data_IF_086057160983
#
_entry.id   IF_086057160983
#
_cell.length_a   1.000
_cell.length_b   1.000
_cell.length_c   1.000
_cell.angle_alpha   90.00
_cell.angle_beta   90.00
_cell.angle_gamma   90.00
#
_symmetry.space_group_name_H-M   'P 1'
#
loop_
_entity.id
_entity.type
_entity.pdbx_description
1 polymer ?
#
# COMPACT_ATOMS: atom_id res chain seq x y z
N UNK A 1 -18.02 1.62 23.88
CA UNK A 1 -17.11 2.87 23.39
C UNK A 1 -16.76 2.90 21.92
N UNK A 2 -16.68 4.16 21.01
CA UNK A 2 -16.71 4.13 19.86
C UNK A 2 -15.20 3.96 19.37
N UNK A 3 -15.21 3.39 18.13
CA UNK A 3 -14.36 3.34 17.36
C UNK A 3 -12.95 4.61 17.60
N UNK A 4 -13.87 5.43 16.98
CA UNK A 4 -13.22 6.51 17.93
C UNK A 4 -12.47 6.90 18.74
N UNK A 5 -13.14 6.73 19.72
CA UNK A 5 -12.52 6.65 21.51
C UNK A 5 -11.63 5.75 21.23
N UNK A 6 -11.30 4.48 20.71
CA UNK A 6 -10.34 3.78 21.08
C UNK A 6 -8.92 4.27 19.96
N UNK A 7 -9.33 4.45 18.96
CA UNK A 7 -8.02 5.14 18.12
C UNK A 7 -7.54 6.45 19.03
N UNK A 8 -8.42 7.40 19.42
CA UNK A 8 -7.79 8.99 19.96
C UNK A 8 -7.54 7.99 21.19
N UNK A 9 -7.46 7.49 22.22
CA UNK A 9 -7.12 6.91 23.51
C UNK A 9 -5.66 6.35 23.32
N UNK A 10 -5.29 4.98 22.13
CA UNK A 10 -4.17 4.71 22.14
C UNK A 10 -3.31 5.03 21.35
N UNK A 11 -3.35 5.65 20.15
CA UNK A 11 -3.02 6.42 18.58
C UNK A 11 -2.45 7.80 19.06
N UNK A 12 -3.77 8.63 18.94
CA UNK A 12 -3.53 10.16 18.52
C UNK A 12 -3.41 10.79 19.78
N UNK A 13 -3.74 10.35 21.11
CA UNK A 13 -4.02 11.18 22.50
C UNK A 13 -2.46 11.51 22.52
N UNK A 14 -1.11 10.74 22.11
CA UNK A 14 0.04 10.99 22.39
C UNK A 14 0.82 11.22 21.49
N UNK A 15 1.44 12.83 21.34
CA UNK A 15 2.22 13.06 19.82
C UNK A 15 3.10 11.69 19.48
N UNK A 16 3.68 11.34 20.27
CA UNK A 16 5.09 10.35 19.79
C UNK A 16 4.55 8.74 19.08
N UNK A 17 2.93 8.56 20.13
CA UNK A 17 2.54 7.62 19.22
C UNK A 17 1.93 7.43 18.00
N UNK A 18 1.73 9.07 17.67
CA UNK A 18 0.74 9.59 16.83
C UNK A 18 1.58 9.64 15.48
N UNK A 19 3.07 10.55 16.02
CA UNK A 19 3.97 10.46 15.10
C UNK A 19 4.99 9.22 14.46
N UNK A 20 4.82 8.23 15.50
CA UNK A 20 5.00 6.83 15.10
C UNK A 20 4.06 5.97 14.05
N UNK A 21 3.07 5.90 14.54
CA UNK A 21 1.85 5.49 13.70
C UNK A 21 1.61 6.55 12.21
N UNK A 22 2.09 7.63 12.20
CA UNK A 22 1.91 8.29 10.69
C UNK A 22 2.66 7.93 9.62
N UNK A 23 4.03 7.47 10.43
CA UNK A 23 5.17 7.53 9.64
C UNK A 23 5.47 5.60 9.26
N UNK A 24 4.91 5.11 9.79
CA UNK A 24 4.80 3.51 10.00
C UNK A 24 3.91 3.44 9.06
N UNK A 25 2.73 4.00 9.16
CA UNK A 25 1.11 4.26 8.09
C UNK A 25 1.38 4.48 6.60
N UNK A 26 2.54 5.52 6.48
CA UNK A 26 2.90 6.41 5.33
C UNK A 26 3.65 4.95 4.75
N UNK A 27 5.01 4.62 5.27
CA UNK A 27 5.37 3.62 4.68
C UNK A 27 4.55 2.47 4.18
N UNK A 28 3.50 1.90 5.35
CA UNK A 28 2.87 0.63 4.90
C UNK A 28 1.94 1.18 3.62
N UNK A 29 1.41 2.10 3.64
CA UNK A 29 0.56 2.68 2.82
C UNK A 29 1.13 2.80 1.52
N UNK A 30 2.20 3.74 1.03
CA UNK A 30 2.81 3.54 0.12
C UNK A 30 3.68 2.46 -0.83
N UNK A 31 4.20 0.90 0.34
CA UNK A 31 4.16 -0.31 -0.38
C UNK A 31 2.76 -0.76 -1.23
N UNK A 32 2.01 -1.03 -0.14
CA UNK A 32 0.50 -1.45 -0.39
C UNK A 32 0.22 -1.07 -1.89
N UNK A 33 0.04 0.42 -1.32
CA UNK A 33 -0.55 1.27 -2.88
C UNK A 33 -0.21 0.71 -4.54
N UNK A 34 1.63 0.75 -4.45
CA UNK A 34 1.94 0.61 -5.51
C UNK A 34 1.94 -0.82 -5.64
N UNK A 35 2.11 -2.16 -4.67
CA UNK A 35 1.64 -3.42 -5.25
C UNK A 35 0.42 -3.41 -5.70
N UNK A 36 -0.38 -2.81 -5.30
CA UNK A 36 -1.84 -2.88 -5.52
C UNK A 36 -2.18 -2.25 -6.63
N UNK A 37 -1.36 -0.89 -6.70
CA UNK A 37 -1.76 -0.53 -8.52
C UNK A 37 -0.96 -0.65 -9.66
N UNK A 38 0.23 -1.15 -9.28
CA UNK A 38 0.85 -2.36 -10.25
C UNK A 38 0.30 -3.48 -10.67
N UNK A 39 -0.27 -4.50 -9.53
CA UNK A 39 -1.03 -5.35 -10.32
C UNK A 39 -2.35 -5.20 -11.04
N UNK A 40 -2.76 -3.77 -10.76
CA UNK A 40 -4.31 -3.81 -11.60
C UNK A 40 -3.65 -2.96 -12.93
N UNK A 41 -2.61 -2.22 -13.48
CA UNK A 41 -2.40 -2.11 -13.84
C UNK A 41 -1.53 -3.54 -15.02
N UNK A 42 -0.93 -4.15 -14.26
CA UNK A 42 -0.44 -5.23 -15.15
C UNK A 42 -2.03 -6.34 -15.70
N UNK A 43 -2.93 -6.48 -14.84
CA UNK A 43 -4.32 -6.81 -15.37
C UNK A 43 -5.12 -6.33 -16.28
N UNK A 44 -5.04 -5.01 -16.54
CA UNK A 44 -5.29 -4.06 -17.10
C UNK A 44 -4.88 -3.91 -18.76
N UNK A 45 -3.55 -4.19 -18.99
CA UNK A 45 -2.59 -4.13 -20.29
C UNK A 45 -1.81 -5.64 -20.05
N UNK A 46 -1.91 -6.59 -19.65
CA UNK A 46 -1.83 -8.06 -19.75
C UNK A 46 -1.24 -8.13 -21.64
N UNK A 47 -0.72 -8.62 -21.59
CA UNK A 47 0.11 -8.68 -23.02
C UNK A 47 0.58 -7.94 -24.25
N UNK A 48 0.17 -6.69 -23.33
CA UNK A 48 1.13 -5.53 -24.07
C UNK A 48 2.28 -4.91 -23.28
N UNK A 49 2.26 -5.71 -22.20
CA UNK A 49 3.68 -5.02 -21.51
C UNK A 49 4.91 -6.16 -22.00
N UNK A 50 6.10 -5.28 -21.45
CA UNK A 50 7.68 -6.04 -22.21
C UNK A 50 7.46 -7.25 -21.47
N UNK A 51 7.50 -7.70 -20.18
CA UNK A 51 7.43 -8.38 -19.45
C UNK A 51 6.64 -9.67 -19.88
N UNK A 52 5.43 -9.30 -20.30
CA UNK A 52 4.36 -10.28 -20.96
C UNK A 52 5.38 -10.79 -22.00
N UNK A 53 5.67 -10.29 -23.29
CA UNK A 53 6.33 -10.34 -24.42
C UNK A 53 7.34 -11.09 -24.52
N UNK A 54 8.53 -10.35 -23.32
CA UNK A 54 9.23 -11.51 -23.24
C UNK A 54 9.77 -12.78 -22.62
N UNK A 55 8.78 -12.71 -21.77
CA UNK A 55 8.41 -14.17 -21.40
C UNK A 55 7.53 -14.69 -22.53
N UNK A 56 7.27 -14.51 -23.68
CA UNK A 56 6.82 -15.21 -24.87
C UNK A 56 7.63 -15.78 -25.89
N UNK A 57 8.84 -14.90 -26.08
CA UNK A 57 9.58 -14.65 -26.75
C UNK A 57 11.15 -15.56 -25.99
N UNK A 58 11.16 -15.75 -24.42
CA UNK A 58 11.80 -16.80 -24.10
C UNK A 58 11.83 -17.99 -23.83
N UNK A 59 10.35 -18.36 -24.29
CA UNK A 59 9.71 -19.63 -24.22
C UNK A 59 10.16 -20.61 -25.87
#
# INVERSE_FOLDING_TARGET
MSIGALVYQNITRRFSTLFLAASLGAFAMNYTFDAITDTYWDKVNAGKQWKDIKAKLNE
#
